data_IF_989398697985
#
_entry.id   IF_989398697985
#
_cell.length_a   1.000
_cell.length_b   1.000
_cell.length_c   1.000
_cell.angle_alpha   90.00
_cell.angle_beta   90.00
_cell.angle_gamma   90.00
#
_symmetry.space_group_name_H-M   'P 1'
#
loop_
_entity.id
_entity.type
_entity.pdbx_description
1 polymer ?
#
# COMPACT_ATOMS: atom_id res chain seq x y z
N UNK A 1 9.72 -4.52 -0.53
CA UNK A 1 9.35 -3.46 -1.34
C UNK A 1 9.45 -2.22 -1.09
N UNK A 2 10.34 -1.33 -1.75
CA UNK A 2 10.59 0.26 -1.70
C UNK A 2 9.47 0.91 -1.85
N UNK A 3 9.58 2.09 -0.91
CA UNK A 3 8.54 3.07 -0.87
C UNK A 3 8.95 3.92 -2.37
N UNK A 4 7.70 4.62 -2.99
CA UNK A 4 7.71 5.52 -4.32
C UNK A 4 8.69 6.87 -3.82
N UNK A 5 8.42 7.29 -2.78
CA UNK A 5 8.68 8.46 -2.31
C UNK A 5 9.97 8.64 -1.68
N UNK A 6 9.81 8.03 -0.55
CA UNK A 6 11.27 7.86 0.10
C UNK A 6 12.19 6.94 0.34
N UNK A 7 12.05 6.17 -0.73
CA UNK A 7 13.01 4.57 -1.15
C UNK A 7 13.06 4.30 0.21
N UNK A 8 12.74 4.18 1.24
CA UNK A 8 12.99 3.55 2.19
C UNK A 8 11.69 1.77 2.55
N UNK A 9 12.15 1.08 3.33
CA UNK A 9 11.85 -0.05 3.26
C UNK A 9 10.22 -0.08 3.68
N UNK A 10 9.34 -0.95 3.01
CA UNK A 10 8.23 -0.92 3.59
C UNK A 10 7.65 -1.96 3.78
N UNK A 11 6.96 -2.35 5.34
CA UNK A 11 6.21 -3.17 5.81
C UNK A 11 5.74 -3.78 5.63
N UNK A 12 5.06 -4.84 4.94
CA UNK A 12 3.83 -5.83 4.64
C UNK A 12 2.74 -5.62 6.32
N UNK A 13 1.89 -5.46 5.30
CA UNK A 13 0.35 -5.56 6.36
C UNK A 13 -0.55 -6.93 6.19
N UNK A 14 -1.18 -7.35 6.91
CA UNK A 14 -2.16 -8.20 6.53
C UNK A 14 -2.82 -7.91 5.45
N UNK A 15 -3.02 -9.07 4.93
CA UNK A 15 -4.08 -9.14 3.27
C UNK A 15 -5.53 -9.34 3.74
N UNK A 16 -5.94 -8.50 3.62
CA UNK A 16 -7.25 -7.95 3.89
C UNK A 16 -8.30 -8.41 2.91
N UNK A 17 -9.32 -9.69 2.63
CA UNK A 17 -10.10 -10.23 1.63
C UNK A 17 -11.03 -9.29 1.71
N UNK A 18 -11.49 -8.37 0.29
CA UNK A 18 -12.37 -7.56 -0.27
C UNK A 18 -13.55 -8.34 -1.10
N UNK A 19 -14.32 -8.96 -0.80
CA UNK A 19 -15.28 -9.89 -1.80
C UNK A 19 -14.83 -10.72 -1.97
N UNK A 20 -14.08 -10.97 -3.52
CA UNK A 20 -13.55 -11.74 -4.63
C UNK A 20 -11.90 -11.09 -4.67
N UNK A 21 -11.13 -10.09 -3.82
CA UNK A 21 -10.26 -9.93 -4.01
C UNK A 21 -9.84 -10.31 -2.99
N UNK A 22 -8.21 -9.78 -2.35
CA UNK A 22 -6.78 -9.66 -1.61
C UNK A 22 -6.39 -8.26 -1.55
N UNK A 23 -6.63 -7.33 -0.51
CA UNK A 23 -5.76 -6.46 -0.65
C UNK A 23 -4.67 -6.69 0.48
N UNK A 24 -3.22 -6.77 -0.32
CA UNK A 24 -2.30 -6.74 0.06
C UNK A 24 -1.66 -4.99 0.77
N UNK A 25 -1.85 -4.56 1.98
CA UNK A 25 -1.13 -3.00 2.25
C UNK A 25 0.37 -3.45 2.31
N UNK A 26 0.94 -2.43 1.84
CA UNK A 26 2.31 -2.22 2.36
C UNK A 26 2.51 -0.49 2.92
N UNK A 27 3.07 -0.60 4.27
CA UNK A 27 3.45 0.25 4.65
C UNK A 27 4.66 0.96 4.69
N UNK A 28 4.96 2.32 4.49
CA UNK A 28 6.30 2.99 4.97
C UNK A 28 6.93 2.78 6.35
N UNK A 29 7.90 2.40 6.35
CA UNK A 29 8.17 1.71 7.49
C UNK A 29 9.12 3.20 8.55
N UNK A 30 9.39 4.12 7.20
CA UNK A 30 9.53 5.88 7.53
C UNK A 30 8.13 6.85 7.57
N UNK A 31 8.31 6.88 9.19
CA UNK A 31 6.95 7.76 9.70
C UNK A 31 6.89 8.84 9.08
N UNK A 32 8.10 9.30 8.33
CA UNK A 32 7.81 10.93 8.03
C UNK A 32 6.77 10.49 6.65
N UNK A 33 7.74 9.99 5.81
CA UNK A 33 6.85 9.52 4.37
C UNK A 33 5.07 9.31 4.82
N UNK A 34 4.92 8.36 5.77
CA UNK A 34 3.10 7.55 6.18
C UNK A 34 3.11 7.34 4.14
N UNK A 35 3.67 6.97 3.68
CA UNK A 35 3.17 6.31 2.46
C UNK A 35 2.52 4.61 2.82
N UNK A 36 1.48 4.52 1.89
CA UNK A 36 1.06 3.09 1.56
C UNK A 36 0.92 2.78 0.32
N UNK A 37 0.93 1.51 0.04
CA UNK A 37 0.76 0.82 -1.63
C UNK A 37 -0.54 -0.28 -0.67
N UNK A 38 -0.85 -0.41 -1.54
CA UNK A 38 -1.82 -1.22 -1.78
C UNK A 38 -1.92 -2.51 -2.99
N UNK A 39 -1.17 -3.13 -2.51
CA UNK A 39 -1.09 -4.39 -3.92
C UNK A 39 -2.17 -5.46 -3.87
N UNK A 40 -3.26 -5.15 -4.99
CA UNK A 40 -4.83 -6.20 -5.59
C UNK A 40 -4.54 -6.82 -6.18
N UNK A 41 -4.92 -8.24 -5.32
CA UNK A 41 -4.53 -9.63 -5.72
C UNK A 41 -6.28 -10.35 -5.81
N UNK A 42 -6.19 -10.70 -6.82
CA UNK A 42 -7.64 -12.03 -7.42
C UNK A 42 -7.77 -13.10 -5.96
N UNK A 43 -8.68 -13.65 -5.86
CA UNK A 43 -8.93 -14.80 -5.26
C UNK A 43 -8.01 -15.97 -5.61
N UNK A 44 -7.43 -16.09 -6.98
CA UNK A 44 -6.41 -16.55 -7.65
C UNK A 44 -5.54 -16.56 -6.89
N UNK A 45 -5.00 -15.48 -5.93
CA UNK A 45 -3.39 -15.06 -6.27
C UNK A 45 -2.95 -14.34 -7.21
N UNK A 46 -3.47 -14.15 -8.16
CA UNK A 46 -2.97 -13.29 -9.36
C UNK A 46 -3.20 -11.29 -9.07
N UNK A 47 -1.62 -11.27 -9.14
CA UNK A 47 -1.52 -10.10 -8.88
C UNK A 47 -2.79 -9.00 -10.11
N UNK A 48 -2.92 -7.36 -9.55
CA UNK A 48 -4.14 -6.85 -10.45
C UNK A 48 -3.00 -5.54 -10.42
N UNK A 49 -2.42 -5.33 -11.41
CA UNK A 49 -1.08 -4.26 -11.01
C UNK A 49 -2.15 -2.69 -11.52
N UNK A 50 -3.46 -2.54 -12.38
CA UNK A 50 -4.10 -2.00 -12.63
C UNK A 50 -4.58 -0.84 -11.69
N UNK A 51 -4.74 -2.00 -10.29
CA UNK A 51 -5.65 -1.77 -9.28
C UNK A 51 -4.66 -1.45 -8.14
N UNK A 52 -3.00 -1.85 -8.62
CA UNK A 52 -2.34 -0.71 -7.21
C UNK A 52 -1.93 0.42 -7.33
N UNK A 53 -2.19 0.64 -6.13
CA UNK A 53 -3.03 2.18 -5.74
C UNK A 53 -1.29 2.61 -4.28
N UNK A 54 -0.64 3.80 -4.51
CA UNK A 54 -0.32 4.56 -3.79
C UNK A 54 -0.49 5.63 -3.19
N UNK A 55 -1.24 5.49 -1.70
CA UNK A 55 -2.11 6.45 -1.03
C UNK A 55 -0.43 7.14 0.03
N UNK A 56 -0.24 8.30 -0.37
CA UNK A 56 0.51 9.04 0.65
C UNK A 56 -0.22 10.33 1.43
N UNK A 57 -0.21 9.93 2.83
CA UNK A 57 -0.71 10.72 3.66
C UNK A 57 0.32 11.94 3.78
N UNK A 58 -0.38 12.62 2.70
CA UNK A 58 0.27 14.47 2.68
C UNK A 58 -0.94 14.72 3.77
N UNK A 59 0.29 15.07 5.07
CA UNK A 59 -0.51 15.49 6.04
C UNK A 59 -1.43 16.95 5.45
N UNK A 60 -2.55 16.66 5.82
CA UNK A 60 -3.87 17.80 5.77
C UNK A 60 -3.46 18.05 7.26
N UNK A 61 -2.69 18.71 7.39
CA UNK A 61 -2.39 19.65 8.36
C UNK A 61 -1.75 21.02 7.90
N UNK A 62 -2.42 22.24 7.38
CA UNK A 62 -3.74 22.90 8.37
C UNK A 62 -4.11 24.11 7.46
N UNK A 63 -5.41 24.56 7.39
CA UNK A 63 -6.16 25.55 7.55
C UNK A 63 -7.13 25.68 8.26
#
# INVERSE_FOLDING_TARGET
MKCKYCKSSMAEQENERIGNRYCKQHVCVNDECKAAFKEIRTIRGVRVPVEDCWLKQETAEAE
#
